data_IF_880114309427
#
_entry.id   IF_880114309427
#
_cell.length_a   1.000
_cell.length_b   1.000
_cell.length_c   1.000
_cell.angle_alpha   90.00
_cell.angle_beta   90.00
_cell.angle_gamma   90.00
#
_symmetry.space_group_name_H-M   'P 1'
#
loop_
_entity.id
_entity.type
_entity.pdbx_description
1 polymer ?
#
# COMPACT_ATOMS: atom_id res chain seq x y z
N UNK A 1 15.46 6.71 7.69
CA UNK A 1 15.43 8.11 6.44
C UNK A 1 16.31 9.38 7.20
N UNK A 2 17.14 9.56 7.07
CA UNK A 2 18.14 10.70 7.96
C UNK A 2 17.73 11.86 7.34
N UNK A 3 17.09 11.97 5.76
CA UNK A 3 16.89 13.50 5.66
C UNK A 3 14.94 13.49 5.72
N UNK A 4 14.94 14.57 6.73
CA UNK A 4 13.09 14.79 6.71
C UNK A 4 12.78 15.57 5.57
N UNK A 5 13.54 15.83 4.50
CA UNK A 5 13.10 16.55 3.52
C UNK A 5 12.54 15.37 2.52
N UNK A 6 13.34 14.24 2.32
CA UNK A 6 13.51 13.35 1.60
C UNK A 6 12.44 12.61 2.17
N UNK A 7 12.31 12.22 3.93
CA UNK A 7 10.68 11.48 4.40
C UNK A 7 9.20 12.26 4.08
N UNK A 8 9.40 13.44 3.60
CA UNK A 8 8.16 14.31 3.58
C UNK A 8 8.06 14.39 2.19
N UNK A 9 9.06 14.21 0.97
CA UNK A 9 9.04 13.81 -0.53
C UNK A 9 8.50 12.28 -0.90
N UNK A 10 8.83 11.22 0.19
CA UNK A 10 8.40 10.02 0.23
C UNK A 10 7.09 9.68 0.54
N UNK A 11 6.85 10.68 1.79
CA UNK A 11 4.98 10.42 2.29
C UNK A 11 3.98 10.74 0.95
N UNK A 12 4.70 12.29 0.08
CA UNK A 12 3.86 12.72 -0.53
C UNK A 12 3.41 11.66 -1.86
N UNK A 13 4.65 11.30 -2.20
CA UNK A 13 4.79 10.19 -3.47
C UNK A 13 3.55 9.03 -2.93
N UNK A 14 3.26 8.76 -1.50
CA UNK A 14 2.37 7.36 -1.20
C UNK A 14 1.03 7.71 -1.13
N UNK A 15 0.81 9.34 -0.26
CA UNK A 15 -0.48 9.83 -0.55
C UNK A 15 -0.84 10.01 -2.30
N UNK A 16 -0.16 10.42 -2.77
CA UNK A 16 -0.70 10.64 -4.53
C UNK A 16 -1.07 9.31 -4.98
N UNK A 17 0.05 8.25 -4.66
CA UNK A 17 -0.36 7.26 -5.10
C UNK A 17 -1.39 6.24 -4.64
N UNK A 18 -2.40 6.62 -3.42
CA UNK A 18 -3.55 5.75 -2.94
C UNK A 18 -4.73 6.51 -2.94
N UNK A 19 -4.57 8.10 -3.67
CA UNK A 19 -5.79 9.17 -3.98
C UNK A 19 -6.44 7.68 -4.92
N UNK A 20 -6.30 6.97 -5.96
CA UNK A 20 -7.14 6.04 -6.52
C UNK A 20 -7.97 5.41 -5.84
N UNK A 21 -7.79 5.23 -4.91
CA UNK A 21 -8.41 4.37 -3.83
C UNK A 21 -9.73 4.93 -3.81
N UNK A 22 -9.66 6.34 -3.81
CA UNK A 22 -11.22 6.78 -3.59
C UNK A 22 -12.04 6.26 -5.06
N UNK A 23 -12.01 6.65 -5.95
CA UNK A 23 -12.65 6.22 -6.96
C UNK A 23 -12.48 4.48 -7.78
N UNK A 24 -11.72 3.85 -7.11
CA UNK A 24 -11.45 2.53 -7.66
C UNK A 24 -10.92 1.77 -6.27
N UNK A 25 -11.60 1.33 -5.57
CA UNK A 25 -10.41 0.75 -4.23
C UNK A 25 -10.08 -0.57 -4.52
N UNK A 26 -11.01 -0.96 -5.70
CA UNK A 26 -10.59 -2.36 -5.99
C UNK A 26 -9.20 -2.68 -6.52
N UNK A 27 -9.06 -1.78 -7.43
CA UNK A 27 -7.87 -1.58 -8.35
C UNK A 27 -6.26 -2.26 -8.45
N UNK A 28 -6.00 -2.32 -6.91
CA UNK A 28 -4.89 -2.89 -6.22
C UNK A 28 -4.93 -4.59 -6.50
N UNK A 29 -3.83 -5.10 -6.52
CA UNK A 29 -4.09 -6.60 -6.93
C UNK A 29 -4.02 -7.34 -5.87
N UNK A 30 -4.51 -8.67 -5.66
CA UNK A 30 -4.77 -9.43 -3.99
C UNK A 30 -3.51 -9.60 -3.52
N UNK A 31 -3.17 -9.46 -2.36
CA UNK A 31 -1.86 -9.91 -1.98
C UNK A 31 -1.60 -11.51 -1.50
N UNK A 32 -0.21 -11.89 -2.82
CA UNK A 32 0.03 -13.34 -3.46
C UNK A 32 -0.06 -14.57 -1.88
N UNK A 33 0.98 -13.62 -0.55
CA UNK A 33 1.00 -14.21 0.31
C UNK A 33 0.16 -14.87 0.93
N UNK A 34 -1.43 -14.18 0.92
CA UNK A 34 -2.29 -14.33 1.84
C UNK A 34 -3.16 -14.44 1.18
N UNK A 35 -3.79 -15.73 0.71
CA UNK A 35 -4.30 -16.03 -0.69
C UNK A 35 -5.93 -16.64 0.63
N UNK A 36 -6.78 -16.17 0.23
CA UNK A 36 -8.41 -15.94 0.33
C UNK A 36 -8.59 -14.97 1.55
N UNK A 37 -7.74 -14.19 1.62
CA UNK A 37 -7.81 -12.89 2.58
C UNK A 37 -7.91 -11.98 1.28
N UNK A 38 -9.25 -10.67 1.42
CA UNK A 38 -9.24 -9.61 0.93
C UNK A 38 -8.21 -8.63 1.43
N UNK A 39 -6.53 -8.88 1.29
CA UNK A 39 -5.62 -7.73 0.96
C UNK A 39 -5.36 -7.49 -0.28
N UNK A 40 -5.07 -6.34 -0.68
CA UNK A 40 -4.86 -5.95 -1.49
C UNK A 40 -3.56 -4.58 -1.46
N UNK A 41 -3.04 -4.51 -2.71
CA UNK A 41 -1.80 -3.78 -2.69
C UNK A 41 -1.48 -3.05 -3.82
N UNK A 42 -1.00 -2.20 -3.76
CA UNK A 42 -0.63 -1.07 -4.87
C UNK A 42 1.31 -1.44 -4.79
N UNK A 43 1.17 -0.64 -6.42
CA UNK A 43 3.24 -0.74 -6.58
C UNK A 43 3.14 0.76 -6.56
N UNK A 44 4.67 1.15 -6.08
CA UNK A 44 4.91 2.51 -5.99
C UNK A 44 6.60 3.06 -5.62
N UNK A 45 7.32 2.50 -7.37
CA UNK A 45 8.50 2.07 -7.09
C UNK A 45 8.71 0.85 -6.72
N UNK A 46 9.52 0.38 -5.67
CA UNK A 46 10.06 -0.18 -5.14
C UNK A 46 9.31 -0.60 -3.92
N UNK A 47 8.27 0.24 -3.46
CA UNK A 47 7.76 0.05 -2.35
C UNK A 47 5.93 -0.82 -2.76
N UNK A 48 5.85 -1.67 -2.03
CA UNK A 48 4.24 -2.21 -1.94
C UNK A 48 3.59 -1.55 -0.72
N UNK A 49 2.36 -1.34 -0.95
CA UNK A 49 1.49 -0.36 -0.37
C UNK A 49 0.34 -1.38 0.27
N UNK A 50 0.37 -2.10 1.15
CA UNK A 50 -0.53 -2.75 1.30
C UNK A 50 -1.65 -2.43 2.06
N UNK A 51 -3.12 -2.81 1.39
CA UNK A 51 -4.60 -2.52 2.02
C UNK A 51 -5.67 -3.05 2.20
N UNK A 52 -6.76 -2.80 3.09
CA UNK A 52 -7.77 -3.27 2.78
C UNK A 52 -8.54 -2.64 2.91
N UNK A 53 -10.07 -3.17 2.58
CA UNK A 53 -11.11 -2.09 2.26
C UNK A 53 -11.94 -2.72 3.56
N UNK A 54 -13.04 -1.49 4.10
CA UNK A 54 -13.51 -1.03 5.22
C UNK A 54 -15.35 -0.64 4.75
N UNK A 55 -15.72 -1.82 4.79
CA UNK A 55 -16.90 -0.68 4.41
C UNK A 55 -17.08 0.08 3.08
N UNK A 56 -16.72 2.02 3.40
CA UNK A 56 -16.21 2.78 2.26
C UNK A 56 -14.89 3.34 2.40
N UNK A 57 -14.08 2.53 3.04
CA UNK A 57 -12.54 3.15 3.47
C UNK A 57 -11.74 2.46 2.93
N UNK A 58 -10.90 2.78 2.33
CA UNK A 58 -9.12 1.93 2.45
C UNK A 58 -8.16 1.72 3.37
N UNK A 59 -8.09 1.24 4.09
CA UNK A 59 -7.10 1.29 4.96
C UNK A 59 -6.02 0.89 4.98
N UNK A 60 -4.91 1.60 5.05
CA UNK A 60 -3.41 1.36 4.58
C UNK A 60 -2.65 0.67 5.49
N UNK A 61 -2.65 -0.54 5.44
CA UNK A 61 -1.47 -1.46 6.96
C UNK A 61 -0.46 -1.42 6.88
N UNK A 62 0.12 -1.74 5.90
CA UNK A 62 1.64 -1.06 5.50
C UNK A 62 2.31 -1.36 4.68
N UNK A 63 3.55 -0.47 4.59
CA UNK A 63 4.57 -0.18 3.08
C UNK A 63 5.59 -0.53 3.59
N UNK A 64 6.19 -1.47 2.56
CA UNK A 64 7.44 -2.01 2.64
C UNK A 64 7.94 -2.52 0.98
N UNK A 65 9.49 -2.63 1.15
CA UNK A 65 10.19 -2.64 0.41
C UNK A 65 9.61 -4.01 -0.61
N UNK A 66 9.42 -3.46 -2.10
CA UNK A 66 8.65 -4.90 -2.91
C UNK A 66 9.57 -6.04 -3.31
N UNK A 67 10.33 -6.14 -3.16
CA UNK A 67 11.13 -7.53 -2.96
C UNK A 67 10.86 -8.41 -1.46
N UNK A 68 10.23 -7.37 -0.85
CA UNK A 68 10.32 -8.42 0.56
C UNK A 68 9.19 -8.90 0.75
N UNK A 69 8.91 -10.37 1.35
CA UNK A 69 7.42 -11.24 1.65
C UNK A 69 6.67 -10.39 2.67
N UNK A 70 5.28 -10.41 2.29
CA UNK A 70 4.34 -9.93 3.43
C UNK A 70 4.13 -10.97 4.70
N UNK A 71 4.23 -10.86 5.63
CA UNK A 71 4.15 -11.68 6.67
C UNK A 71 2.87 -11.60 7.49
N UNK A 72 1.84 -12.21 7.99
CA UNK A 72 0.62 -11.67 8.89
C UNK A 72 1.61 -12.77 10.18
N UNK A 73 1.33 -12.50 11.32
CA UNK A 73 2.09 -13.24 12.40
C UNK A 73 0.39 -13.77 13.11
#
# INVERSE_FOLDING_TARGET
MDDPAAAVVFIERLIRRTDILTDQPRVGRMVPEVPGRELRELIEGNYRIVYRLNESTAEILTVFEAHKSFQID
#
